data_IF_405811448825
#
_entry.id   IF_405811448825
#
_cell.length_a   1.000
_cell.length_b   1.000
_cell.length_c   1.000
_cell.angle_alpha   90.00
_cell.angle_beta   90.00
_cell.angle_gamma   90.00
#
_symmetry.space_group_name_H-M   'P 1'
#
loop_
_entity.id
_entity.type
_entity.pdbx_description
1 polymer ?
#
# COMPACT_ATOMS: atom_id res chain seq x y z
N UNK A 1 3.50 13.01 -13.23
CA UNK A 1 2.66 12.25 -12.34
C UNK A 1 2.35 13.07 -10.86
N UNK A 2 1.28 13.61 -10.24
CA UNK A 2 1.26 14.28 -8.94
C UNK A 2 1.09 13.64 -7.95
N UNK A 3 1.25 14.17 -6.52
CA UNK A 3 0.85 13.12 -5.31
C UNK A 3 -0.69 12.50 -5.10
N UNK A 4 -1.14 13.51 -5.63
CA UNK A 4 -2.93 12.80 -6.05
C UNK A 4 -2.73 11.91 -6.83
N UNK A 5 -2.16 11.76 -8.16
CA UNK A 5 -2.15 10.88 -9.28
C UNK A 5 -1.57 9.25 -9.02
N UNK A 6 -0.24 9.88 -8.04
CA UNK A 6 0.30 8.89 -7.48
C UNK A 6 -0.50 7.57 -6.63
N UNK A 7 -1.49 8.65 -5.68
CA UNK A 7 -2.01 7.67 -4.71
C UNK A 7 -3.08 7.17 -5.09
N UNK A 8 -3.77 8.16 -6.16
CA UNK A 8 -4.71 7.44 -7.47
C UNK A 8 -4.26 6.07 -7.57
N UNK A 9 -3.08 5.82 -8.39
CA UNK A 9 -2.01 4.67 -9.00
C UNK A 9 -2.40 3.50 -8.05
N UNK A 10 -1.96 4.28 -6.44
CA UNK A 10 -1.89 2.74 -5.93
C UNK A 10 -3.08 2.47 -5.17
N UNK A 11 -4.19 3.25 -4.67
CA UNK A 11 -5.56 2.72 -4.88
C UNK A 11 -5.86 1.80 -6.16
N UNK A 12 -5.81 2.17 -7.05
CA UNK A 12 -5.78 1.10 -8.38
C UNK A 12 -5.92 0.11 -8.16
N UNK A 13 -4.12 0.01 -7.73
CA UNK A 13 -3.40 -1.25 -7.60
C UNK A 13 -4.34 -2.13 -6.53
N UNK A 14 -4.78 -1.84 -5.70
CA UNK A 14 -5.83 -2.22 -4.72
C UNK A 14 -6.52 -2.84 -5.15
N UNK A 15 -7.37 -2.33 -5.23
CA UNK A 15 -8.76 -2.33 -6.59
C UNK A 15 -8.56 -3.64 -7.50
N UNK A 16 -7.74 -3.52 -8.28
CA UNK A 16 -7.16 -4.44 -9.18
C UNK A 16 -7.30 -5.79 -8.29
N UNK A 17 -6.08 -5.95 -7.41
CA UNK A 17 -5.87 -6.89 -6.81
C UNK A 17 -7.32 -7.62 -6.14
N UNK A 18 -8.31 -7.12 -5.52
CA UNK A 18 -9.60 -7.60 -5.14
C UNK A 18 -10.19 -8.06 -5.90
N UNK A 19 -9.81 -7.91 -7.70
CA UNK A 19 -10.95 -8.29 -8.34
C UNK A 19 -9.78 -9.81 -8.92
N UNK A 20 -8.19 -9.26 -8.96
CA UNK A 20 -8.14 -10.88 -9.66
C UNK A 20 -6.58 -10.91 -8.73
N UNK A 21 -6.43 -11.70 -7.43
CA UNK A 21 -5.63 -11.97 -6.57
C UNK A 21 -4.20 -12.26 -7.01
N UNK A 22 -3.53 -10.94 -6.74
CA UNK A 22 -1.82 -11.14 -7.54
C UNK A 22 -0.71 -10.02 -6.30
N UNK A 23 -0.66 -10.56 -5.33
CA UNK A 23 0.02 -9.88 -3.93
C UNK A 23 1.28 -9.73 -4.96
N UNK A 24 2.55 -10.53 -5.56
CA UNK A 24 3.43 -9.76 -6.04
C UNK A 24 3.32 -8.61 -7.38
N UNK A 25 2.72 -8.63 -7.89
CA UNK A 25 1.84 -7.79 -8.99
C UNK A 25 1.45 -6.12 -8.13
N UNK A 26 0.91 -6.52 -7.19
CA UNK A 26 0.82 -5.16 -5.99
C UNK A 26 1.61 -4.62 -5.02
N UNK A 27 2.46 -5.80 -4.60
CA UNK A 27 4.20 -5.53 -3.79
C UNK A 27 5.01 -4.70 -5.19
N UNK A 28 4.78 -4.87 -6.38
CA UNK A 28 5.35 -3.77 -7.26
C UNK A 28 5.10 -2.95 -7.63
N UNK A 29 3.86 -2.17 -7.79
CA UNK A 29 3.23 -1.32 -7.65
C UNK A 29 3.36 -0.23 -6.46
N UNK A 30 3.55 -0.76 -5.53
CA UNK A 30 3.35 -0.17 -4.01
C UNK A 30 5.43 -0.02 -3.89
N UNK A 31 6.12 -0.43 -4.53
CA UNK A 31 7.39 -0.52 -4.73
C UNK A 31 8.02 0.74 -5.44
N UNK A 32 7.59 0.59 -6.18
CA UNK A 32 7.90 1.70 -7.57
C UNK A 32 8.09 3.38 -7.42
N UNK A 33 9.70 3.68 -7.82
CA UNK A 33 9.82 4.61 -7.44
C UNK A 33 9.61 5.72 -7.63
N UNK A 34 8.72 5.68 -9.18
CA UNK A 34 8.37 6.84 -9.99
C UNK A 34 6.76 7.11 -9.40
N UNK A 35 5.92 5.71 -9.26
CA UNK A 35 4.97 6.12 -8.05
C UNK A 35 5.33 6.42 -6.82
N UNK A 36 6.24 6.49 -6.36
CA UNK A 36 6.69 6.85 -4.64
C UNK A 36 6.58 8.26 -4.96
N UNK A 37 7.90 9.00 -5.90
CA UNK A 37 8.31 10.08 -5.66
C UNK A 37 7.72 11.72 -5.60
N UNK A 38 6.68 11.13 -6.01
CA UNK A 38 5.57 12.43 -5.78
C UNK A 38 5.10 12.49 -4.58
N UNK A 39 4.88 11.40 -3.50
CA UNK A 39 4.51 11.56 -2.65
C UNK A 39 5.45 11.76 -1.41
N UNK A 40 7.06 11.98 -1.46
CA UNK A 40 7.40 12.16 -0.75
C UNK A 40 7.22 13.62 0.17
N UNK A 41 6.32 14.57 -0.52
CA UNK A 41 5.51 15.93 -0.06
C UNK A 41 4.72 15.12 1.36
N UNK A 42 4.26 14.25 1.46
CA UNK A 42 3.46 13.41 2.98
C UNK A 42 5.26 13.36 4.12
N UNK A 43 4.51 13.70 5.04
CA UNK A 43 5.37 13.71 6.43
C UNK A 43 6.15 12.19 6.08
N UNK A 44 7.08 11.94 6.95
CA UNK A 44 8.02 11.00 6.85
C UNK A 44 7.49 9.53 7.30
N UNK A 45 6.59 9.85 8.51
CA UNK A 45 6.12 8.85 9.16
C UNK A 45 5.32 7.88 8.19
N UNK A 46 4.41 8.56 6.86
CA UNK A 46 3.93 7.55 5.97
C UNK A 46 4.68 6.78 5.64
N UNK A 47 5.76 7.03 4.93
CA UNK A 47 6.72 6.01 4.30
C UNK A 47 7.21 4.98 5.34
N UNK A 48 7.47 5.07 6.82
CA UNK A 48 7.69 4.22 7.66
C UNK A 48 6.60 2.97 7.52
N UNK A 49 5.66 3.46 7.94
CA UNK A 49 4.24 2.84 7.99
C UNK A 49 3.90 2.06 6.55
N UNK A 50 4.20 2.90 5.59
CA UNK A 50 3.88 1.68 4.19
C UNK A 50 5.02 0.70 4.30
N UNK A 51 6.62 0.94 4.68
CA UNK A 51 7.44 -0.21 4.23
C UNK A 51 7.32 -1.13 5.37
N UNK A 52 6.52 -0.83 6.29
CA UNK A 52 6.18 -2.23 7.50
C UNK A 52 5.07 -2.97 6.59
N UNK A 53 3.84 -1.89 6.60
CA UNK A 53 3.42 -2.45 5.63
C UNK A 53 3.15 -3.77 4.75
N UNK A 54 4.62 -3.22 3.79
CA UNK A 54 4.61 -4.02 2.45
C UNK A 54 5.94 -5.37 3.20
N UNK A 55 6.76 -4.84 4.31
CA UNK A 55 7.65 -6.64 4.67
C UNK A 55 6.36 -7.68 5.58
N UNK A 56 5.23 -7.06 6.21
CA UNK A 56 4.51 -7.73 6.34
C UNK A 56 4.01 -8.72 5.64
N UNK A 57 3.09 -8.15 4.60
CA UNK A 57 2.67 -8.44 3.00
C UNK A 57 3.89 -9.73 2.70
N UNK A 58 4.80 -9.12 2.25
CA UNK A 58 5.96 -10.46 1.68
C UNK A 58 5.91 -11.42 2.65
N UNK A 59 6.27 -11.49 4.00
CA UNK A 59 6.50 -12.15 4.51
C UNK A 59 4.89 -13.30 4.90
N UNK A 60 3.89 -12.87 5.00
CA UNK A 60 2.59 -13.68 4.39
C UNK A 60 2.26 -13.81 3.06
N UNK A 61 2.93 -13.47 2.10
CA UNK A 61 3.30 -14.54 1.03
C UNK A 61 3.88 -15.86 1.28
N UNK A 62 5.07 -15.35 2.04
CA UNK A 62 6.44 -16.50 2.48
C UNK A 62 5.57 -17.77 3.27
N UNK A 63 4.87 -17.58 4.11
CA UNK A 63 4.68 -17.94 5.50
C UNK A 63 2.67 -18.18 4.81
N UNK A 64 2.33 -19.40 3.67
CA UNK A 64 1.32 -19.35 3.34
C UNK A 64 0.85 -20.89 4.61
N UNK A 65 1.10 -20.54 6.32
CA UNK A 65 0.07 -21.40 6.91
C UNK A 65 -0.46 -20.46 8.01
N UNK A 66 -2.03 -20.86 8.49
CA UNK A 66 -2.63 -20.46 8.51
C UNK A 66 -2.68 -19.98 9.96
N UNK A 67 -1.81 -18.81 10.57
CA UNK A 67 -1.69 -18.38 12.01
C UNK A 67 -3.18 -17.51 12.13
N UNK A 68 -4.04 -17.89 12.85
CA UNK A 68 -5.48 -17.23 12.67
C UNK A 68 -5.47 -15.71 13.22
N UNK A 69 -4.25 -15.37 13.61
CA UNK A 69 -3.99 -13.69 13.50
C UNK A 69 -3.53 -12.46 12.81
N UNK A 70 -2.94 -13.66 11.31
CA UNK A 70 -2.52 -12.82 10.27
C UNK A 70 -3.27 -13.05 8.93
N UNK A 71 -4.13 -12.64 8.43
CA UNK A 71 -4.74 -13.06 7.20
C UNK A 71 -4.44 -11.46 6.61
N UNK A 72 -4.15 -12.36 5.17
CA UNK A 72 -3.82 -11.31 4.04
C UNK A 72 -4.54 -10.32 3.89
N UNK A 73 -6.08 -10.65 3.91
CA UNK A 73 -7.01 -9.31 3.87
C UNK A 73 -7.05 -8.06 4.99
N UNK A 74 -6.53 -8.61 5.99
CA UNK A 74 -6.60 -7.48 6.99
C UNK A 74 -5.06 -6.30 7.13
N UNK A 75 -3.93 -7.19 6.33
CA UNK A 75 -3.03 -6.18 5.66
C UNK A 75 -3.72 -5.57 4.78
N UNK A 76 -4.48 -6.20 3.23
CA UNK A 76 -4.76 -4.64 2.68
C UNK A 76 -5.55 -4.23 3.04
N UNK A 77 -6.78 -4.20 3.83
CA UNK A 77 -7.48 -3.27 4.75
C UNK A 77 -6.67 -1.95 5.21
N UNK A 78 -5.51 -2.41 5.92
CA UNK A 78 -4.41 -1.57 6.32
C UNK A 78 -4.09 -0.82 5.55
N UNK A 79 -3.84 -1.13 4.25
CA UNK A 79 -3.01 -0.68 2.95
C UNK A 79 -3.98 0.11 2.62
N UNK A 80 -5.43 -0.07 2.70
CA UNK A 80 -6.55 0.77 2.11
C UNK A 80 -6.81 2.15 3.17
N UNK A 81 -6.56 2.16 4.50
CA UNK A 81 -6.37 2.75 5.52
C UNK A 81 -5.25 3.91 5.23
N UNK A 82 -4.17 2.96 5.32
CA UNK A 82 -3.04 4.21 4.71
C UNK A 82 -3.45 5.15 3.68
N UNK A 83 -3.93 4.66 2.40
CA UNK A 83 -4.38 5.03 1.35
C UNK A 83 -5.17 6.38 1.82
N UNK A 84 -6.09 6.27 2.45
CA UNK A 84 -7.07 7.21 3.10
C UNK A 84 -6.83 8.01 3.73
N UNK A 85 -5.75 7.58 4.59
CA UNK A 85 -5.02 9.08 5.47
C UNK A 85 -3.87 9.63 5.24
N UNK A 86 -3.31 9.46 3.42
CA UNK A 86 -2.13 10.07 2.90
C UNK A 86 -3.12 11.01 1.91
N UNK A 87 -4.20 10.41 1.36
CA UNK A 87 -5.21 11.97 0.75
C UNK A 87 -5.55 12.85 1.39
N UNK A 88 -6.20 12.17 2.69
CA UNK A 88 -6.85 13.62 3.90
C UNK A 88 -5.87 14.04 3.98
N UNK A 89 -4.64 13.56 4.10
CA UNK A 89 -2.98 14.69 4.19
C UNK A 89 -2.71 15.64 3.13
N UNK A 90 -2.73 14.97 2.28
CA UNK A 90 -2.49 15.89 0.80
C UNK A 90 -3.26 17.03 0.80
N UNK A 91 -5.10 16.87 1.02
CA UNK A 91 -6.01 17.37 0.82
C UNK A 91 -5.87 18.74 2.15
N UNK A 92 -5.26 18.21 3.20
CA UNK A 92 -4.98 19.34 4.03
C UNK A 92 -3.67 20.42 4.23
N UNK A 93 -3.16 19.69 3.28
CA UNK A 93 -1.45 20.65 3.09
C UNK A 93 -1.62 22.04 2.10
#
# INVERSE_FOLDING_TARGET
MTATESLQTLRDALDRHAQSPDIPRLLKYWRDEATLAPLAVLPPAYDQVRRSMLQRLDMAVSFSEESCSFSPASLLAEMRLWADKAEAKLASM
#
